data_IF_887882538376
#
_entry.id   IF_887882538376
#
_cell.length_a   1.000
_cell.length_b   1.000
_cell.length_c   1.000
_cell.angle_alpha   90.00
_cell.angle_beta   90.00
_cell.angle_gamma   90.00
#
_symmetry.space_group_name_H-M   'P 1'
#
loop_
_entity.id
_entity.type
_entity.pdbx_description
1 polymer ?
#
# COMPACT_ATOMS: atom_id res chain seq x y z
N UNK A 1 -31.44 -90.12 -13.98
CA UNK A 1 -33.02 -89.26 -13.50
C UNK A 1 -32.87 -88.19 -12.71
N UNK A 2 -32.48 -88.84 -11.85
CA UNK A 2 -31.85 -87.38 -10.29
C UNK A 2 -30.94 -86.58 -10.31
N UNK A 3 -29.87 -86.71 -11.32
CA UNK A 3 -28.98 -85.79 -11.69
C UNK A 3 -28.89 -84.65 -12.40
N UNK A 4 -30.40 -84.71 -13.13
CA UNK A 4 -30.63 -83.89 -14.23
C UNK A 4 -31.61 -83.03 -13.69
N UNK A 5 -32.15 -83.44 -12.53
CA UNK A 5 -32.89 -81.91 -11.78
C UNK A 5 -32.55 -81.49 -11.25
N UNK A 6 -30.97 -81.93 -10.15
CA UNK A 6 -30.71 -81.18 -9.52
C UNK A 6 -29.75 -79.51 -10.28
N UNK A 7 -29.34 -80.64 -11.60
CA UNK A 7 -28.72 -79.00 -12.43
C UNK A 7 -29.64 -77.99 -13.08
N UNK A 8 -30.89 -78.71 -13.31
CA UNK A 8 -32.02 -77.86 -13.46
C UNK A 8 -32.25 -76.90 -12.17
N UNK A 9 -32.73 -77.04 -11.01
CA UNK A 9 -32.79 -76.25 -9.72
C UNK A 9 -31.27 -75.30 -9.82
N UNK A 10 -30.61 -75.97 -9.97
CA UNK A 10 -28.93 -74.47 -9.37
C UNK A 10 -28.84 -74.24 -10.50
N UNK A 11 -29.59 -74.08 -11.82
CA UNK A 11 -29.21 -72.91 -13.04
C UNK A 11 -30.40 -72.05 -13.26
N UNK A 12 -31.68 -72.69 -12.53
CA UNK A 12 -32.87 -71.75 -12.72
C UNK A 12 -31.89 -70.57 -10.94
N UNK A 13 -31.60 -71.29 -9.97
CA UNK A 13 -31.09 -70.75 -9.00
C UNK A 13 -30.24 -69.15 -9.19
N UNK A 14 -28.91 -69.65 -10.03
CA UNK A 14 -28.37 -68.43 -10.09
C UNK A 14 -28.68 -67.56 -11.24
N UNK A 15 -30.03 -68.54 -12.24
CA UNK A 15 -30.70 -67.15 -13.13
C UNK A 15 -31.41 -66.41 -12.24
N UNK A 16 -32.31 -66.59 -10.89
CA UNK A 16 -32.73 -66.19 -10.32
C UNK A 16 -31.58 -64.56 -9.75
N UNK A 17 -30.64 -65.31 -9.44
CA UNK A 17 -29.73 -64.51 -8.03
C UNK A 17 -28.73 -63.43 -9.36
N UNK A 18 -28.63 -63.64 -10.78
CA UNK A 18 -28.15 -62.65 -11.51
C UNK A 18 -29.21 -61.48 -11.89
N UNK A 19 -30.60 -62.22 -12.19
CA UNK A 19 -31.68 -61.06 -12.38
C UNK A 19 -31.97 -60.11 -11.26
N UNK A 20 -32.11 -60.46 -9.91
CA UNK A 20 -32.09 -59.89 -9.15
C UNK A 20 -30.63 -58.99 -8.90
N UNK A 21 -29.56 -58.83 -9.08
CA UNK A 21 -28.28 -58.25 -9.04
C UNK A 21 -28.66 -57.10 -10.29
N UNK A 22 -28.72 -57.89 -11.36
CA UNK A 22 -29.31 -57.10 -12.73
C UNK A 22 -30.30 -55.63 -12.44
N UNK A 23 -31.28 -55.88 -11.42
CA UNK A 23 -32.35 -55.26 -11.32
C UNK A 23 -32.07 -54.08 -10.02
N UNK A 24 -31.51 -54.90 -9.33
CA UNK A 24 -31.11 -53.83 -8.18
C UNK A 24 -29.81 -53.12 -8.76
N UNK A 25 -28.96 -53.30 -9.72
CA UNK A 25 -28.34 -52.65 -9.74
C UNK A 25 -28.86 -51.03 -10.68
N UNK A 26 -29.97 -51.61 -11.52
CA UNK A 26 -30.72 -50.64 -12.53
C UNK A 26 -32.24 -49.84 -11.25
N UNK A 27 -32.01 -50.20 -10.21
CA UNK A 27 -32.56 -49.30 -9.42
C UNK A 27 -31.88 -48.59 -8.43
N UNK A 28 -30.93 -48.49 -8.17
CA UNK A 28 -29.79 -48.11 -7.47
C UNK A 28 -29.08 -46.94 -8.54
N UNK A 29 -29.09 -47.43 -9.52
CA UNK A 29 -28.89 -46.22 -10.34
C UNK A 29 -30.46 -45.31 -11.25
N UNK A 30 -31.58 -45.79 -11.37
CA UNK A 30 -32.78 -44.86 -11.11
C UNK A 30 -33.02 -43.79 -10.38
N UNK A 31 -32.89 -44.77 -9.12
CA UNK A 31 -32.94 -43.84 -7.83
C UNK A 31 -31.76 -42.57 -7.39
N UNK A 32 -30.51 -42.84 -7.80
CA UNK A 32 -29.27 -42.26 -8.13
C UNK A 32 -29.84 -41.03 -8.82
N UNK A 33 -29.94 -41.37 -10.42
CA UNK A 33 -30.50 -40.20 -11.36
C UNK A 33 -32.00 -39.38 -10.94
N UNK A 34 -32.82 -40.34 -10.40
CA UNK A 34 -33.54 -39.63 -9.55
C UNK A 34 -33.73 -38.13 -8.69
N UNK A 35 -32.66 -39.09 -7.83
CA UNK A 35 -32.29 -38.01 -6.65
C UNK A 35 -31.62 -37.00 -7.58
N UNK A 36 -30.72 -36.44 -7.70
CA UNK A 36 -30.34 -35.68 -9.24
C UNK A 36 -31.00 -34.87 -9.98
N UNK A 37 -32.03 -35.22 -10.17
CA UNK A 37 -33.41 -34.53 -11.14
C UNK A 37 -34.08 -33.82 -10.23
N UNK A 38 -34.34 -34.58 -8.93
CA UNK A 38 -35.38 -33.98 -8.04
C UNK A 38 -34.97 -31.61 -7.79
N UNK A 39 -36.01 -31.42 -7.62
CA UNK A 39 -36.26 -29.60 -7.64
C UNK A 39 -34.92 -29.28 -6.68
N UNK A 40 -35.00 -30.07 -5.84
CA UNK A 40 -34.05 -30.15 -4.49
C UNK A 40 -32.84 -29.61 -4.60
N UNK A 41 -32.25 -30.90 -5.38
CA UNK A 41 -30.92 -30.99 -5.95
C UNK A 41 -30.73 -30.20 -7.25
N UNK A 42 -31.46 -29.59 -7.97
CA UNK A 42 -31.06 -28.47 -8.90
C UNK A 42 -30.83 -27.10 -8.13
N UNK A 43 -31.88 -27.15 -7.22
CA UNK A 43 -31.47 -25.35 -6.45
C UNK A 43 -29.98 -25.72 -5.47
N UNK A 44 -29.53 -26.23 -4.97
CA UNK A 44 -28.37 -26.99 -4.36
C UNK A 44 -27.43 -26.52 -5.46
N UNK A 45 -27.15 -27.20 -7.02
CA UNK A 45 -26.02 -27.27 -7.53
C UNK A 45 -26.21 -25.73 -8.13
N UNK A 46 -27.53 -25.08 -8.44
CA UNK A 46 -27.50 -23.85 -8.68
C UNK A 46 -26.70 -23.04 -8.00
N UNK A 47 -27.23 -22.76 -6.44
CA UNK A 47 -26.39 -22.06 -5.77
C UNK A 47 -25.24 -22.02 -5.09
N UNK A 48 -24.71 -23.30 -5.07
CA UNK A 48 -22.96 -23.58 -5.40
C UNK A 48 -22.61 -23.07 -6.48
N UNK A 49 -22.77 -22.67 -7.67
CA UNK A 49 -22.44 -22.45 -8.62
C UNK A 49 -22.46 -20.83 -8.81
N UNK A 50 -23.69 -20.11 -7.85
CA UNK A 50 -23.50 -18.98 -7.76
C UNK A 50 -22.70 -18.21 -6.88
N UNK A 51 -21.99 -19.09 -5.96
CA UNK A 51 -21.57 -19.24 -5.29
C UNK A 51 -19.82 -18.98 -5.60
N UNK A 52 -19.42 -20.49 -6.49
CA UNK A 52 -18.02 -20.05 -7.70
C UNK A 52 -18.31 -19.29 -8.13
N UNK A 53 -19.31 -18.82 -8.95
CA UNK A 53 -19.14 -17.34 -9.82
C UNK A 53 -18.86 -16.06 -8.99
N UNK A 54 -19.31 -15.78 -8.22
CA UNK A 54 -19.54 -14.67 -7.11
C UNK A 54 -18.41 -14.37 -6.49
N UNK A 55 -17.86 -16.06 -6.00
CA UNK A 55 -15.98 -16.43 -5.30
C UNK A 55 -15.15 -16.01 -6.58
N UNK A 56 -15.67 -16.16 -7.72
CA UNK A 56 -14.27 -16.03 -8.91
C UNK A 56 -14.27 -14.18 -9.34
N UNK A 57 -16.31 -14.13 -9.65
CA UNK A 57 -15.88 -12.86 -9.84
C UNK A 57 -15.69 -11.83 -9.13
N UNK A 58 -15.38 -11.86 -7.22
CA UNK A 58 -14.48 -11.35 -6.21
C UNK A 58 -13.43 -11.47 -6.31
N UNK A 59 -12.86 -12.71 -6.87
CA UNK A 59 -11.18 -12.72 -7.10
C UNK A 59 -11.08 -12.07 -8.28
N UNK A 60 -11.62 -11.90 -9.16
CA UNK A 60 -11.26 -11.46 -10.16
C UNK A 60 -11.35 -9.97 -10.05
N UNK A 61 -12.54 -9.18 -9.43
CA UNK A 61 -12.79 -8.23 -9.05
C UNK A 61 -11.14 -7.46 -7.80
N UNK A 62 -11.32 -8.40 -7.50
CA UNK A 62 -9.98 -8.07 -6.58
C UNK A 62 -8.44 -7.83 -7.23
N UNK A 63 -8.26 -8.49 -8.31
CA UNK A 63 -7.13 -8.81 -9.07
C UNK A 63 -6.47 -7.39 -9.23
N UNK A 64 -5.49 -6.92 -9.13
CA UNK A 64 -5.20 -5.53 -8.90
C UNK A 64 -4.44 -5.31 -10.59
N UNK A 65 -4.81 -4.46 -11.02
CA UNK A 65 -4.10 -4.21 -12.55
C UNK A 65 -3.02 -4.04 -12.34
N UNK A 66 -1.93 -4.45 -12.89
CA UNK A 66 -0.13 -4.59 -12.51
C UNK A 66 -0.06 -3.02 -14.22
N UNK A 67 0.82 -2.34 -13.55
CA UNK A 67 1.40 -1.52 -14.37
C UNK A 67 2.09 -2.18 -15.56
N UNK A 68 1.91 -2.02 -16.71
CA UNK A 68 2.32 -2.08 -17.57
C UNK A 68 4.07 -2.49 -17.68
N UNK A 69 4.69 -3.35 -18.23
CA UNK A 69 6.15 -3.60 -18.43
C UNK A 69 6.52 -2.66 -19.20
N UNK A 70 7.86 -1.97 -18.32
CA UNK A 70 8.47 -0.15 -18.63
C UNK A 70 9.67 -0.59 -18.43
N UNK A 71 10.68 0.39 -19.48
CA UNK A 71 12.14 0.27 -18.92
C UNK A 71 12.59 1.82 -17.81
N UNK A 72 13.09 1.20 -17.19
CA UNK A 72 13.96 1.96 -16.09
C UNK A 72 13.69 3.78 -16.61
N UNK A 73 14.22 3.80 -17.99
CA UNK A 73 13.81 5.32 -18.16
C UNK A 73 12.44 5.63 -18.12
N UNK A 74 11.29 5.01 -18.81
CA UNK A 74 10.08 5.02 -18.60
C UNK A 74 9.75 5.36 -17.45
N UNK A 75 10.03 4.60 -16.31
CA UNK A 75 9.94 4.65 -14.98
C UNK A 75 10.54 5.88 -14.32
N UNK A 76 11.25 6.55 -14.34
CA UNK A 76 11.85 8.21 -13.82
C UNK A 76 11.16 8.98 -14.60
N UNK A 77 10.72 8.65 -15.76
CA UNK A 77 9.87 9.94 -16.47
C UNK A 77 8.72 10.22 -15.82
N UNK A 78 7.94 9.17 -15.93
CA UNK A 78 6.32 8.66 -14.80
C UNK A 78 6.74 9.26 -13.95
N UNK A 79 7.94 8.60 -12.91
CA UNK A 79 7.98 9.28 -11.76
C UNK A 79 7.88 10.80 -11.70
N UNK A 80 8.80 11.58 -12.26
CA UNK A 80 9.15 12.71 -12.48
C UNK A 80 8.17 13.85 -12.87
N UNK A 81 7.10 13.17 -13.64
CA UNK A 81 5.77 14.35 -14.29
C UNK A 81 4.70 13.77 -13.17
N UNK A 82 4.63 13.00 -12.17
CA UNK A 82 3.82 12.83 -10.44
C UNK A 82 4.22 13.77 -9.52
N UNK A 83 5.75 13.44 -9.18
CA UNK A 83 6.30 13.92 -7.86
C UNK A 83 7.02 15.18 -8.06
N UNK A 84 7.29 15.60 -9.09
CA UNK A 84 8.19 16.53 -9.32
C UNK A 84 6.80 18.28 -9.16
N UNK A 85 5.57 18.00 -9.48
CA UNK A 85 5.25 18.97 -9.15
C UNK A 85 4.41 19.19 -8.39
N UNK A 86 3.89 17.55 -7.84
CA UNK A 86 3.59 17.96 -6.20
C UNK A 86 4.03 18.21 -4.89
N UNK A 87 5.84 17.73 -5.20
CA UNK A 87 6.68 18.14 -4.22
C UNK A 87 7.32 20.06 -4.28
N UNK A 88 6.82 20.56 -5.72
CA UNK A 88 7.03 21.97 -6.12
C UNK A 88 5.54 22.91 -5.46
N UNK A 89 4.63 22.17 -5.46
CA UNK A 89 3.34 23.06 -4.84
C UNK A 89 3.37 23.10 -3.17
N UNK A 90 3.73 21.76 -2.70
CA UNK A 90 3.77 21.96 -1.21
C UNK A 90 4.67 22.51 -0.80
N UNK A 91 6.41 22.03 -1.36
CA UNK A 91 7.31 23.16 -1.08
C UNK A 91 7.03 24.83 -0.99
N UNK A 92 6.40 25.13 -1.80
CA UNK A 92 6.04 26.80 -2.05
C UNK A 92 4.94 27.19 -1.26
N UNK A 93 3.91 26.25 -0.57
CA UNK A 93 2.91 26.31 0.16
C UNK A 93 3.83 26.62 1.77
N UNK A 94 5.00 25.70 1.81
CA UNK A 94 5.26 25.46 3.50
C UNK A 94 6.23 26.82 3.34
N UNK A 95 6.83 27.25 2.25
CA UNK A 95 7.69 28.29 2.41
C UNK A 95 7.49 29.29 2.47
N UNK A 96 6.02 29.39 1.81
CA UNK A 96 5.48 30.89 1.89
C UNK A 96 5.10 30.99 3.67
N UNK A 97 4.57 29.93 3.99
CA UNK A 97 4.12 29.87 5.03
C UNK A 97 5.30 30.50 6.41
N UNK A 98 6.03 29.60 6.28
CA UNK A 98 7.42 30.04 6.74
C UNK A 98 7.73 31.69 6.36
N UNK A 99 7.83 31.98 5.31
CA UNK A 99 8.15 33.70 5.31
C UNK A 99 6.46 34.46 6.00
N UNK A 100 5.80 34.07 5.98
CA UNK A 100 4.97 35.08 6.74
C UNK A 100 4.84 35.17 8.55
N UNK A 101 4.83 33.30 8.79
CA UNK A 101 5.35 33.77 10.17
C UNK A 101 6.69 34.09 10.81
N UNK A 102 7.44 33.85 9.72
CA UNK A 102 8.83 35.03 10.37
C UNK A 102 8.75 36.40 10.25
N UNK A 103 8.18 36.74 9.30
CA UNK A 103 8.01 38.50 9.14
C UNK A 103 6.89 38.80 10.54
N UNK A 104 6.36 37.54 11.05
CA UNK A 104 5.53 38.15 12.31
C UNK A 104 6.12 38.20 13.68
N UNK A 105 6.94 37.26 13.57
CA UNK A 105 8.11 36.73 14.63
C UNK A 105 8.93 37.88 14.79
N UNK A 106 9.51 38.29 13.40
CA UNK A 106 10.54 39.85 13.72
C UNK A 106 9.75 40.96 13.37
N UNK A 107 8.65 41.45 14.19
CA UNK A 107 7.68 42.31 14.43
C UNK A 107 7.70 42.56 15.84
N UNK A 108 7.85 41.27 16.53
CA UNK A 108 8.11 41.22 17.99
C UNK A 108 6.89 41.34 18.44
N UNK A 109 5.34 41.02 18.35
CA UNK A 109 4.48 40.98 18.50
C UNK A 109 4.21 40.18 18.79
N UNK A 110 3.11 39.70 19.93
CA UNK A 110 1.83 38.07 20.44
C UNK A 110 0.98 37.73 19.40
N UNK A 111 1.60 36.99 18.78
CA UNK A 111 0.51 36.22 17.80
C UNK A 111 -0.54 35.19 17.46
N UNK A 112 -1.42 34.69 17.73
CA UNK A 112 -2.14 34.22 18.13
C UNK A 112 -2.25 32.46 16.91
N UNK A 113 -1.70 33.00 15.98
CA UNK A 113 -0.86 31.88 15.12
C UNK A 113 0.01 31.46 15.09
N UNK A 114 0.92 31.66 15.71
CA UNK A 114 2.61 31.53 16.11
C UNK A 114 2.20 30.63 16.97
N UNK A 115 1.78 31.02 18.40
CA UNK A 115 1.06 30.12 19.10
C UNK A 115 0.82 29.12 19.08
N UNK A 116 -0.54 28.66 18.09
CA UNK A 116 -0.94 27.68 17.75
C UNK A 116 -0.11 26.49 16.90
N UNK A 117 0.89 27.67 16.25
CA UNK A 117 1.38 26.56 15.42
C UNK A 117 2.68 26.05 16.38
N UNK A 118 3.47 26.37 17.39
CA UNK A 118 3.88 26.02 18.18
C UNK A 118 3.35 24.35 19.12
N UNK A 119 2.64 25.04 19.53
CA UNK A 119 1.34 23.66 19.64
C UNK A 119 1.87 22.32 18.89
N UNK A 120 1.19 22.62 17.76
CA UNK A 120 1.06 22.01 16.69
C UNK A 120 2.08 20.76 16.55
N UNK A 121 3.36 21.88 16.06
CA UNK A 121 4.55 21.13 15.74
C UNK A 121 5.45 21.03 17.34
N UNK A 122 5.36 21.18 18.71
CA UNK A 122 5.00 20.29 19.34
C UNK A 122 6.76 21.17 19.70
N UNK A 123 6.47 22.55 19.40
CA UNK A 123 7.97 23.39 19.99
C UNK A 123 7.75 24.19 21.13
N UNK A 124 8.36 25.19 21.70
CA UNK A 124 8.29 25.97 22.85
C UNK A 124 8.82 27.57 22.22
N UNK A 125 9.76 27.66 21.41
CA UNK A 125 10.47 29.19 20.78
C UNK A 125 9.75 29.62 19.43
N UNK A 126 10.31 30.63 19.32
CA UNK A 126 9.75 31.22 18.26
C UNK A 126 11.07 30.44 16.85
N UNK A 127 12.43 30.39 17.37
CA UNK A 127 13.27 29.94 16.88
C UNK A 127 13.06 28.59 16.75
N UNK A 128 12.67 27.57 17.53
CA UNK A 128 12.39 26.28 17.09
C UNK A 128 11.37 26.01 16.17
N UNK A 129 10.16 27.01 16.43
CA UNK A 129 9.35 27.09 15.29
C UNK A 129 9.67 27.18 13.77
N UNK A 130 10.58 28.44 13.90
CA UNK A 130 11.19 28.26 12.35
C UNK A 130 12.23 27.66 11.64
N UNK A 131 12.78 26.81 12.64
CA UNK A 131 13.81 25.00 12.04
C UNK A 131 12.53 24.34 11.24
N UNK A 132 11.61 24.31 12.58
CA UNK A 132 10.22 23.27 12.07
C UNK A 132 9.44 23.67 10.62
N UNK A 133 9.40 24.83 10.56
CA UNK A 133 8.53 25.30 9.24
C UNK A 133 9.33 25.36 7.88
N UNK A 134 10.75 25.59 8.29
CA UNK A 134 11.45 25.92 6.56
C UNK A 134 11.45 24.68 5.97
N UNK A 135 10.98 24.02 4.98
CA UNK A 135 11.56 23.25 4.06
C UNK A 135 12.60 23.00 4.41
N UNK A 136 12.90 21.78 3.90
CA UNK A 136 14.05 21.49 3.05
C UNK A 136 14.10 21.40 1.60
N UNK A 137 15.22 21.64 0.92
CA UNK A 137 15.39 21.38 -0.62
C UNK A 137 14.57 20.47 -1.10
N UNK A 138 14.02 20.81 -2.45
CA UNK A 138 13.35 19.50 -2.51
C UNK A 138 13.63 18.35 -3.76
N UNK A 139 14.65 18.36 -3.91
CA UNK A 139 16.02 17.25 -4.10
C UNK A 139 15.89 16.37 -3.36
N UNK A 140 15.84 16.62 -2.10
CA UNK A 140 15.66 15.71 -0.92
C UNK A 140 14.74 14.78 -0.94
N UNK A 141 13.44 15.33 -1.15
CA UNK A 141 12.14 15.08 -1.11
C UNK A 141 11.37 14.07 -1.86
N UNK A 142 12.35 14.82 -3.46
CA UNK A 142 11.96 13.58 -4.45
C UNK A 142 12.83 12.38 -4.15
N UNK A 143 14.69 12.52 -3.90
CA UNK A 143 15.09 11.58 -4.09
C UNK A 143 14.74 10.67 -2.45
N UNK A 144 14.07 11.03 -1.75
CA UNK A 144 13.54 10.00 -1.06
C UNK A 144 12.14 9.42 -1.51
N UNK A 145 11.11 10.30 -2.27
CA UNK A 145 10.44 9.42 -2.84
C UNK A 145 10.43 8.43 -3.75
N UNK A 146 11.80 8.54 -4.36
CA UNK A 146 12.02 8.02 -6.11
C UNK A 146 12.69 6.70 -5.04
N UNK A 147 13.26 6.60 -4.08
CA UNK A 147 13.58 5.62 -2.85
C UNK A 147 12.47 4.55 -2.72
N UNK A 148 11.77 5.61 -1.68
CA UNK A 148 10.59 4.57 -0.68
C UNK A 148 9.48 4.03 -1.80
N UNK A 149 8.91 5.19 -2.62
CA UNK A 149 8.02 4.17 -3.33
C UNK A 149 8.35 3.45 -4.77
N UNK A 150 9.92 2.87 -4.97
CA UNK A 150 9.87 2.58 -6.14
C UNK A 150 10.37 3.33 -6.80
N UNK A 151 10.19 4.47 -7.21
CA UNK A 151 10.00 5.16 -8.50
C UNK A 151 8.20 4.88 -9.16
N UNK A 152 7.84 5.43 -7.96
CA UNK A 152 6.34 5.96 -8.16
C UNK A 152 5.79 4.09 -8.47
N UNK A 153 6.33 3.32 -8.71
CA UNK A 153 5.54 1.58 -8.99
C UNK A 153 5.17 0.84 -8.13
N UNK A 154 5.47 1.04 -6.40
CA UNK A 154 5.00 0.38 -5.48
C UNK A 154 3.36 0.66 -5.57
N UNK A 155 2.97 -1.01 -5.15
CA UNK A 155 1.29 -1.12 -4.79
C UNK A 155 0.92 0.23 -3.97
N UNK A 156 1.08 0.51 -2.70
CA UNK A 156 1.21 1.40 -2.25
C UNK A 156 0.69 3.48 -2.49
N UNK A 157 1.79 3.31 -3.37
CA UNK A 157 1.99 4.49 -4.18
C UNK A 157 0.44 4.80 -5.17
N UNK A 158 0.35 3.14 -5.82
CA UNK A 158 -0.47 3.48 -6.96
C UNK A 158 -2.14 2.97 -6.12
N UNK A 159 -2.22 2.66 -4.84
CA UNK A 159 -3.17 2.68 -4.60
C UNK A 159 -4.08 3.42 -3.43
N UNK A 160 -2.83 4.32 -2.55
CA UNK A 160 -3.42 5.27 -1.94
C UNK A 160 -1.92 6.31 -1.59
N UNK A 161 -1.70 6.47 -2.61
CA UNK A 161 -0.49 7.69 -2.76
C UNK A 161 0.35 7.72 -1.48
N UNK A 162 0.63 6.52 -0.95
CA UNK A 162 1.38 6.62 -0.21
C UNK A 162 3.11 6.29 -0.65
N UNK A 163 3.90 7.18 -0.36
CA UNK A 163 5.08 7.61 -0.78
C UNK A 163 5.65 7.15 0.00
N UNK A 164 5.90 7.52 0.97
CA UNK A 164 6.88 7.72 2.11
C UNK A 164 6.89 6.24 3.16
N UNK A 165 6.06 5.06 3.05
CA UNK A 165 5.44 3.95 3.56
C UNK A 165 4.74 4.24 4.92
N UNK A 166 4.27 5.33 5.33
CA UNK A 166 3.20 5.86 6.15
C UNK A 166 2.59 4.63 7.07
N UNK A 167 3.12 4.63 8.16
CA UNK A 167 1.87 3.30 8.94
C UNK A 167 0.61 4.20 9.60
N UNK A 168 -0.59 3.36 8.98
CA UNK A 168 -2.05 4.05 9.91
C UNK A 168 -2.21 3.12 11.03
N UNK A 169 -2.48 3.93 11.85
CA UNK A 169 -2.21 3.04 13.51
C UNK A 169 -3.84 3.22 13.91
N UNK A 170 -4.70 4.24 13.27
CA UNK A 170 -6.21 4.80 13.28
C UNK A 170 -7.23 4.41 12.59
N UNK A 171 -7.74 3.44 12.99
CA UNK A 171 -8.89 2.18 12.07
C UNK A 171 -9.97 3.10 11.16
N UNK A 172 -10.25 4.68 11.64
CA UNK A 172 -11.04 5.37 11.18
C UNK A 172 -10.97 6.25 10.07
N UNK A 173 -9.01 6.39 10.00
CA UNK A 173 -8.44 7.30 8.28
C UNK A 173 -8.31 6.06 7.15
N UNK A 174 -8.67 6.80 5.95
CA UNK A 174 -8.17 5.67 5.13
C UNK A 174 -6.93 4.93 4.87
N UNK A 175 -6.96 3.95 4.99
CA UNK A 175 -6.10 2.96 4.78
C UNK A 175 -5.67 1.53 4.41
N UNK A 176 -4.99 1.04 3.62
CA UNK A 176 -4.57 -0.36 2.85
C UNK A 176 -3.55 -1.29 3.51
N UNK A 177 -4.38 -2.72 3.44
CA UNK A 177 -3.41 -3.96 4.00
C UNK A 177 -2.09 -3.90 3.27
N UNK A 178 -0.75 -3.83 3.84
CA UNK A 178 -0.14 -4.94 3.70
C UNK A 178 -0.29 -6.24 2.90
N UNK A 179 -0.03 -6.91 2.07
CA UNK A 179 -0.51 -8.36 1.41
C UNK A 179 0.26 -8.91 2.59
N UNK A 180 1.47 -8.98 2.98
CA UNK A 180 1.80 -9.61 4.25
C UNK A 180 1.66 -9.18 5.50
N UNK A 181 1.95 -10.30 6.56
CA UNK A 181 1.29 -9.89 7.86
C UNK A 181 2.97 -9.75 8.80
N UNK A 182 3.15 -8.91 9.39
CA UNK A 182 4.43 -9.22 10.68
C UNK A 182 3.58 -10.26 11.97
N UNK A 183 4.24 -11.34 11.70
CA UNK A 183 3.51 -12.59 12.80
C UNK A 183 1.94 -12.49 12.32
N UNK A 184 0.95 -12.47 13.54
CA UNK A 184 -0.35 -12.77 13.13
C UNK A 184 -0.96 -11.24 13.03
N UNK A 185 -0.55 -10.24 12.75
CA UNK A 185 -0.86 -8.37 12.68
C UNK A 185 -0.71 -8.10 11.21
N UNK A 186 -2.06 -7.91 10.88
CA UNK A 186 -1.91 -7.19 9.81
C UNK A 186 -1.80 -5.71 9.68
N UNK A 187 -0.49 -5.56 8.73
CA UNK A 187 0.27 -3.85 8.92
C UNK A 187 -0.97 -3.21 7.92
N UNK A 188 -1.25 -2.01 8.55
CA UNK A 188 -2.48 -0.71 7.77
C UNK A 188 -1.15 0.52 7.18
N UNK A 189 -1.20 1.38 5.73
CA UNK A 189 -0.54 1.63 5.64
C UNK A 189 -1.58 2.76 5.77
N UNK A 190 -1.18 3.86 5.84
CA UNK A 190 -2.32 5.43 5.56
C UNK A 190 -2.31 5.50 3.86
N UNK A 191 -3.61 5.99 3.86
CA UNK A 191 -3.54 6.12 2.30
C UNK A 191 -4.11 7.64 2.09
N UNK A 192 -3.98 8.32 1.44
CA UNK A 192 -3.82 9.55 1.08
C UNK A 192 -4.99 10.18 -0.22
N UNK A 193 -5.69 11.17 -0.33
CA UNK A 193 -6.46 11.51 -1.37
C UNK A 193 -5.76 12.10 -2.74
N UNK A 194 -4.21 12.50 -2.80
CA UNK A 194 -3.68 13.24 -3.46
C UNK A 194 -2.06 12.71 -3.24
N UNK A 195 -1.21 13.33 -4.08
CA UNK A 195 0.56 13.03 -3.96
C UNK A 195 1.00 13.78 -2.93
N UNK A 196 0.11 15.31 -3.24
CA UNK A 196 0.15 16.65 -2.24
C UNK A 196 0.30 16.25 -1.21
N UNK A 197 -0.61 15.71 -0.17
CA UNK A 197 -0.99 15.43 0.93
C UNK A 197 0.05 14.35 1.90
N UNK A 198 0.45 13.51 0.90
CA UNK A 198 1.37 11.99 1.43
C UNK A 198 2.74 13.14 1.29
N UNK A 199 3.02 14.04 0.55
CA UNK A 199 4.09 14.83 0.89
C UNK A 199 3.83 15.66 2.03
N UNK A 200 2.86 16.31 2.02
CA UNK A 200 2.67 17.26 2.88
C UNK A 200 2.74 16.60 4.31
N UNK A 201 2.56 15.66 4.20
CA UNK A 201 2.09 14.74 5.82
C UNK A 201 3.89 13.95 6.26
N UNK A 202 4.67 13.68 4.78
CA UNK A 202 6.21 13.71 4.90
C UNK A 202 7.17 15.25 5.46
N UNK A 203 6.63 15.46 4.77
CA UNK A 203 7.15 17.75 5.62
C UNK A 203 6.57 17.58 6.82
N UNK A 204 5.96 17.92 7.27
CA UNK A 204 5.04 17.45 8.83
C UNK A 204 6.01 16.45 9.40
N UNK A 205 6.34 15.27 9.19
CA UNK A 205 7.07 14.22 9.93
C UNK A 205 8.33 14.63 10.07
N UNK A 206 9.10 15.38 8.96
CA UNK A 206 10.91 16.02 9.70
C UNK A 206 10.41 17.24 10.47
N UNK A 207 9.60 17.53 10.31
CA UNK A 207 9.19 18.87 10.78
C UNK A 207 8.99 18.85 12.54
N UNK A 208 8.37 17.42 12.95
CA UNK A 208 8.05 17.40 14.01
C UNK A 208 8.58 16.71 15.30
N UNK A 209 9.18 15.59 14.32
CA UNK A 209 9.89 14.41 15.21
C UNK A 209 11.25 15.00 15.83
N UNK A 210 11.97 14.37 16.84
CA UNK A 210 12.78 14.91 17.47
C UNK A 210 14.34 14.06 16.54
N UNK A 211 13.84 13.10 16.30
CA UNK A 211 14.89 12.74 15.72
C UNK A 211 15.34 12.77 14.54
N UNK A 212 14.77 14.53 14.08
CA UNK A 212 15.23 15.17 12.44
C UNK A 212 15.45 15.95 13.40
N UNK A 213 15.79 16.34 14.48
CA UNK A 213 16.51 17.83 15.30
C UNK A 213 17.48 18.78 14.57
N UNK A 214 18.67 17.59 14.59
CA UNK A 214 19.90 18.01 13.44
C UNK A 214 19.44 18.59 12.60
N UNK A 215 18.85 17.68 11.59
CA UNK A 215 18.47 17.98 10.60
C UNK A 215 17.74 19.63 10.15
N UNK A 216 17.13 19.52 11.20
CA UNK A 216 16.14 20.88 10.99
C UNK A 216 17.25 21.86 11.33
N UNK A 217 18.59 22.22 12.43
CA UNK A 217 19.45 22.84 12.83
C UNK A 217 20.08 23.01 11.50
N UNK A 218 19.85 22.08 10.68
CA UNK A 218 21.14 22.36 9.66
C UNK A 218 20.44 23.34 8.44
N UNK A 219 19.46 23.16 8.40
CA UNK A 219 18.72 22.95 6.68
C UNK A 219 18.69 24.94 7.37
N UNK A 220 18.84 25.15 8.77
CA UNK A 220 19.11 26.90 8.79
C UNK A 220 20.25 27.43 8.02
N UNK A 221 21.16 26.64 8.19
CA UNK A 221 22.47 27.05 8.28
C UNK A 221 23.07 27.08 6.48
N UNK A 222 22.52 25.81 5.97
CA UNK A 222 22.53 25.71 4.37
C UNK A 222 21.28 24.71 3.78
N UNK A 223 21.44 25.07 2.37
CA UNK A 223 20.40 24.78 1.46
C UNK A 223 21.34 23.43 0.89
N UNK A 224 22.38 22.99 1.13
CA UNK A 224 23.13 22.08 -0.08
C UNK A 224 22.65 20.47 0.66
N UNK A 225 21.63 20.21 -0.20
CA UNK A 225 21.71 18.86 -0.13
C UNK A 225 21.95 17.83 0.41
N UNK A 226 23.46 17.75 -0.47
CA UNK A 226 24.10 16.47 0.27
C UNK A 226 24.74 16.98 1.75
N UNK A 227 24.78 18.01 2.23
CA UNK A 227 25.22 18.22 3.56
C UNK A 227 23.89 17.64 4.27
N UNK A 228 22.62 17.85 4.37
CA UNK A 228 21.44 17.55 4.51
C UNK A 228 20.91 16.14 4.59
N UNK A 229 21.43 15.51 3.87
CA UNK A 229 21.14 14.12 3.50
C UNK A 229 22.14 13.56 4.57
N UNK A 230 22.95 14.15 5.26
CA UNK A 230 24.10 13.45 5.93
C UNK A 230 23.30 12.88 7.35
N UNK A 231 22.32 14.08 7.84
CA UNK A 231 21.84 14.13 8.84
C UNK A 231 19.97 13.50 9.42
N UNK A 232 19.95 12.56 8.05
CA UNK A 232 18.87 11.31 7.72
C UNK A 232 18.92 10.04 8.29
N UNK A 233 20.09 9.97 9.06
CA UNK A 233 20.55 8.32 9.90
C UNK A 233 19.19 7.95 10.25
N UNK A 234 18.80 8.77 11.02
CA UNK A 234 17.77 8.30 11.77
C UNK A 234 16.38 7.77 10.82
N UNK A 235 15.94 7.98 9.43
CA UNK A 235 14.92 7.62 8.81
C UNK A 235 14.92 6.11 8.47
N UNK A 236 16.24 5.68 8.11
CA UNK A 236 16.02 4.33 8.03
C UNK A 236 17.26 3.37 8.98
N UNK A 237 16.71 2.36 8.92
CA UNK A 237 17.65 1.09 9.43
C UNK A 237 19.24 1.04 8.67
N UNK A 238 19.51 1.93 7.86
CA UNK A 238 20.20 1.53 7.18
C UNK A 238 21.27 2.36 7.76
N UNK A 239 20.96 3.68 9.04
CA UNK A 239 21.81 4.76 9.37
C UNK A 239 22.18 5.69 8.36
N UNK A 240 23.36 5.89 8.28
CA UNK A 240 24.23 7.00 7.63
C UNK A 240 24.55 6.41 6.04
N UNK A 241 24.49 5.27 5.45
CA UNK A 241 24.56 4.58 4.00
C UNK A 241 23.54 5.05 3.55
N UNK A 242 21.99 5.29 4.33
CA UNK A 242 20.75 6.12 3.67
C UNK A 242 21.17 7.29 3.12
N UNK A 243 21.94 8.29 4.06
CA UNK A 243 22.50 9.96 3.17
C UNK A 243 23.16 9.46 1.64
N UNK A 244 23.90 8.57 2.12
CA UNK A 244 25.14 8.21 0.83
C UNK A 244 23.88 7.67 -0.61
N UNK A 245 23.06 6.98 0.00
CA UNK A 245 22.16 6.19 -1.13
C UNK A 245 21.20 7.19 -1.62
N UNK A 246 20.88 8.44 -1.00
CA UNK A 246 20.00 9.53 -1.47
C UNK A 246 21.35 11.00 -1.78
N UNK A 247 22.33 10.50 -1.36
CA UNK A 247 23.30 11.94 -2.65
C UNK A 247 23.70 10.74 -3.94
N UNK A 248 23.60 10.06 -3.74
CA UNK A 248 23.71 9.44 -5.17
C UNK A 248 22.67 9.11 -6.41
N UNK A 249 21.15 9.15 -5.23
CA UNK A 249 20.19 9.14 -6.55
C UNK A 249 19.75 10.86 -6.90
N UNK A 250 20.26 11.73 -6.08
CA UNK A 250 20.31 13.31 -6.26
C UNK A 250 21.12 13.68 -7.39
N UNK A 251 22.62 12.90 -7.19
CA UNK A 251 23.42 13.42 -8.39
C UNK A 251 22.91 12.23 -9.61
N UNK A 252 22.90 11.16 -9.64
CA UNK A 252 23.11 10.13 -10.85
C UNK A 252 21.26 10.93 -11.63
N UNK A 253 20.52 11.32 -10.95
CA UNK A 253 19.12 11.88 -11.58
C UNK A 253 18.87 13.71 -11.69
N UNK A 254 20.12 13.91 -11.34
CA UNK A 254 20.27 15.52 -11.52
C UNK A 254 19.06 16.33 -10.41
N UNK A 255 18.37 15.63 -9.55
CA UNK A 255 17.26 16.45 -8.72
C UNK A 255 18.05 17.90 -8.30
N UNK A 256 18.92 17.83 -7.79
CA UNK A 256 19.42 18.92 -7.26
C UNK A 256 18.97 20.23 -8.40
N UNK A 257 18.88 20.15 -9.51
CA UNK A 257 18.66 21.49 -10.37
C UNK A 257 16.94 22.01 -10.20
N UNK A 258 16.38 21.13 -9.39
CA UNK A 258 15.17 21.81 -8.50
C UNK A 258 15.23 22.41 -7.58
N UNK A 259 16.45 22.52 -6.91
CA UNK A 259 16.56 23.64 -6.07
C UNK A 259 16.68 25.08 -6.15
N UNK A 260 17.34 25.40 -7.69
CA UNK A 260 17.61 26.93 -7.99
C UNK A 260 15.96 27.61 -8.19
#
# INVERSE_FOLDING_TARGET
>A
MQELEVKAEDALMIGTLNGDRYTMRQQLTKECIMALSSNKAKIIIAAIFLIIVASIGYYVMQREAELPPMTVQEKKARFKSLIVPAVESVYLELMQQYQDIKTIIDAGESNDEVEQLKVEYKVSTDAQLLMALKPHPKSIAIAQAAMESSWATSRFFRKGYNIFGVWSFDEDEPRIAALQKRGDKTIWVKKYDSIEEAVYDYYRTLARSDAFAEFRQTKMETSDPFILVTKLDKYSEKGSLYGEELTSIIKYNKFDNYDR
#
